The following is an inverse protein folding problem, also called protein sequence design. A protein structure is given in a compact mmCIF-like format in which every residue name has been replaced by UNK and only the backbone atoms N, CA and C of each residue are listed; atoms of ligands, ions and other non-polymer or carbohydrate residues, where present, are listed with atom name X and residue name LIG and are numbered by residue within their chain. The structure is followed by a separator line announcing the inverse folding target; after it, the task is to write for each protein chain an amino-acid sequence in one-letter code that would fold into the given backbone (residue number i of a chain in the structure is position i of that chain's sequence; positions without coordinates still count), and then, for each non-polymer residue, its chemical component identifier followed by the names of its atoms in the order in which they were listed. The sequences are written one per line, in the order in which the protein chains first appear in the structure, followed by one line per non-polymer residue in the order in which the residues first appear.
data_IF_803816241545
#
_entry.id   IF_803816241545
#
_cell.length_a   1.000
_cell.length_b   1.000
_cell.length_c   1.000
_cell.angle_alpha   90.00
_cell.angle_beta   90.00
_cell.angle_gamma   90.00
#
_symmetry.space_group_name_H-M   'P 1'
#
loop_
_entity.id
_entity.type
_entity.pdbx_description
1 polymer ?
#
# COMPACT_ATOMS: atom_id res chain seq x y z
N UNK A 1 31.82 44.38 -20.04
CA UNK A 1 31.04 44.85 -19.38
C UNK A 1 29.66 44.05 -19.58
N UNK A 2 29.40 43.38 -18.46
CA UNK A 2 27.56 43.05 -17.47
C UNK A 2 27.46 41.51 -18.56
N UNK A 3 28.10 40.72 -17.36
CA UNK A 3 27.23 39.38 -17.30
C UNK A 3 26.05 39.06 -16.59
N UNK A 4 25.28 38.67 -17.15
CA UNK A 4 23.91 38.28 -16.54
C UNK A 4 23.46 37.04 -15.74
N UNK A 5 24.02 37.35 -14.38
CA UNK A 5 23.36 36.45 -13.33
C UNK A 5 21.81 36.33 -13.30
N UNK A 6 21.29 34.90 -13.81
CA UNK A 6 20.07 34.63 -13.30
C UNK A 6 19.89 34.77 -11.87
N UNK A 7 18.95 35.55 -11.21
CA UNK A 7 18.79 35.67 -10.01
C UNK A 7 17.27 34.64 -9.67
N UNK A 8 17.52 33.40 -8.72
CA UNK A 8 16.67 32.69 -8.27
C UNK A 8 15.87 33.47 -7.46
N UNK A 9 14.24 33.03 -7.68
CA UNK A 9 13.54 33.66 -6.78
C UNK A 9 12.75 32.36 -5.60
N UNK A 10 13.22 32.40 -4.19
CA UNK A 10 12.72 31.71 -3.29
C UNK A 10 11.67 31.66 -2.90
N UNK A 11 10.76 30.69 -3.23
CA UNK A 11 9.54 29.89 -3.35
C UNK A 11 9.52 29.86 -1.58
N UNK A 12 10.31 29.70 -0.78
CA UNK A 12 9.89 29.66 0.69
C UNK A 12 10.39 30.47 1.76
N UNK A 13 9.84 31.52 1.94
CA UNK A 13 9.71 32.96 2.72
C UNK A 13 8.31 33.12 2.77
N UNK A 14 7.32 32.09 3.23
CA UNK A 14 5.61 32.72 3.89
C UNK A 14 5.02 31.51 4.03
N UNK A 15 5.71 30.95 5.65
CA UNK A 15 5.04 30.00 6.27
C UNK A 15 5.74 30.18 7.96
N UNK A 16 5.68 31.30 8.45
CA UNK A 16 6.53 31.35 9.99
C UNK A 16 6.07 32.16 11.02
N UNK A 17 4.71 32.73 10.17
CA UNK A 17 4.06 33.52 11.46
C UNK A 17 2.16 33.11 11.20
N UNK A 18 1.91 31.97 11.40
CA UNK A 18 0.64 31.35 11.92
C UNK A 18 0.85 30.78 13.46
N UNK A 19 0.31 31.40 14.22
CA UNK A 19 -0.13 31.10 15.38
C UNK A 19 -0.53 29.66 15.69
N UNK A 20 -0.05 28.88 16.57
CA UNK A 20 -0.67 27.08 16.66
C UNK A 20 -2.01 27.13 16.62
N UNK A 21 -2.73 26.58 16.30
CA UNK A 21 -4.10 26.31 16.70
C UNK A 21 -4.42 25.87 17.57
N UNK A 22 -5.70 26.94 18.06
CA UNK A 22 -6.35 26.85 19.54
C UNK A 22 -6.88 25.24 19.46
N UNK A 23 -7.56 24.92 20.91
CA UNK A 23 -8.23 24.20 20.75
C UNK A 23 -9.84 24.20 20.24
N UNK A 24 -9.85 25.15 20.12
CA UNK A 24 -11.41 24.92 19.38
C UNK A 24 -11.23 25.30 17.67
N UNK A 25 -10.06 25.52 17.11
CA UNK A 25 -9.79 25.11 15.94
C UNK A 25 -9.66 23.53 15.65
N UNK A 26 -9.84 22.81 16.25
CA UNK A 26 -9.75 21.27 15.96
C UNK A 26 -10.65 20.93 15.50
N UNK A 27 -10.91 20.32 14.07
CA UNK A 27 -12.26 19.45 13.95
C UNK A 27 -12.42 18.59 14.38
N UNK A 28 -13.81 18.54 14.83
CA UNK A 28 -14.05 17.38 15.71
C UNK A 28 -14.33 16.15 14.86
N UNK A 29 -13.65 15.19 15.90
CA UNK A 29 -13.83 13.54 14.97
C UNK A 29 -14.81 13.67 14.34
N UNK A 30 -14.98 13.05 13.06
CA UNK A 30 -16.03 12.77 12.30
C UNK A 30 -16.39 11.36 12.84
N UNK A 31 -18.00 11.70 13.45
CA UNK A 31 -18.41 10.46 13.92
C UNK A 31 -19.12 9.66 12.83
N UNK A 32 -18.42 8.54 12.85
CA UNK A 32 -18.88 7.52 12.10
C UNK A 32 -20.51 7.09 11.91
N UNK A 33 -21.10 7.21 10.53
CA UNK A 33 -22.53 6.56 10.11
C UNK A 33 -22.68 5.12 10.94
N UNK A 34 -23.39 5.20 11.80
CA UNK A 34 -23.76 3.79 12.32
C UNK A 34 -24.35 3.14 11.56
N UNK A 35 -23.44 2.17 11.25
CA UNK A 35 -23.90 1.09 9.99
C UNK A 35 -23.94 -0.48 11.01
N UNK A 36 -24.85 -0.68 10.49
CA UNK A 36 -24.93 -2.35 11.28
C UNK A 36 -23.82 -3.14 11.17
N UNK A 37 -23.08 -3.34 12.09
CA UNK A 37 -22.11 -4.36 12.53
C UNK A 37 -22.31 -5.46 11.62
N UNK A 38 -21.89 -5.81 10.45
CA UNK A 38 -21.95 -6.82 9.68
C UNK A 38 -21.49 -8.20 10.70
N UNK A 39 -22.18 -9.63 10.86
CA UNK A 39 -21.83 -10.80 11.23
C UNK A 39 -20.32 -10.77 10.56
N UNK A 40 -19.36 -11.23 11.81
CA UNK A 40 -18.32 -11.65 11.13
C UNK A 40 -18.37 -12.69 10.29
N UNK A 41 -18.08 -12.32 8.81
CA UNK A 41 -17.58 -13.37 7.51
C UNK A 41 -16.60 -13.86 8.59
N UNK A 42 -16.66 -15.70 8.06
CA UNK A 42 -15.32 -16.23 8.42
C UNK A 42 -14.12 -16.51 7.92
N UNK A 43 -13.19 -16.44 8.73
CA UNK A 43 -11.88 -15.82 7.94
C UNK A 43 -11.45 -17.16 7.26
N UNK A 44 -11.31 -16.78 6.11
CA UNK A 44 -10.55 -18.27 5.17
C UNK A 44 -9.30 -18.57 5.89
N UNK A 45 -8.59 -19.60 5.50
CA UNK A 45 -7.68 -20.03 5.57
C UNK A 45 -6.24 -18.85 5.06
N UNK A 46 -5.40 -19.41 5.72
CA UNK A 46 -3.95 -18.58 4.75
C UNK A 46 -3.85 -19.53 3.69
N UNK A 47 -4.23 -20.65 3.11
CA UNK A 47 -4.00 -21.94 1.92
C UNK A 47 -4.95 -20.94 1.06
N UNK A 48 -6.26 -21.15 1.65
CA UNK A 48 -7.43 -20.73 0.76
C UNK A 48 -7.44 -19.53 -0.16
N UNK A 49 -7.19 -18.43 0.89
CA UNK A 49 -6.19 -16.94 0.53
C UNK A 49 -5.21 -16.96 -0.60
N UNK A 50 -4.20 -17.99 -0.29
CA UNK A 50 -2.83 -17.86 -1.17
C UNK A 50 -3.31 -18.18 -2.04
N UNK A 51 -4.12 -19.43 -2.62
CA UNK A 51 -4.54 -20.12 -3.90
C UNK A 51 -5.37 -19.33 -4.81
N UNK A 52 -5.63 -18.13 -4.36
CA UNK A 52 -6.11 -16.89 -4.72
C UNK A 52 -5.88 -15.79 -5.39
N UNK A 53 -4.46 -16.04 -5.02
CA UNK A 53 -3.41 -14.71 -5.24
C UNK A 53 -2.52 -14.91 -6.28
N UNK A 54 -2.49 -13.72 -7.42
CA UNK A 54 -1.27 -13.69 -8.20
C UNK A 54 0.36 -14.25 -7.13
N UNK A 55 0.76 -14.77 -6.70
CA UNK A 55 2.08 -15.11 -6.04
C UNK A 55 2.54 -16.12 -6.52
N UNK A 56 3.91 -16.42 -6.69
CA UNK A 56 4.25 -18.12 -6.90
C UNK A 56 4.65 -18.13 -5.60
N UNK A 57 5.85 -17.28 -4.94
CA UNK A 57 6.48 -17.61 -3.99
C UNK A 57 5.30 -17.43 -2.10
N UNK A 58 5.27 -18.49 -1.52
CA UNK A 58 4.37 -18.19 -0.06
C UNK A 58 5.54 -17.53 0.83
N UNK A 59 4.99 -16.42 1.49
CA UNK A 59 5.76 -16.21 2.99
C UNK A 59 5.65 -17.16 4.01
N UNK A 60 7.25 -17.56 4.12
CA UNK A 60 7.27 -18.67 5.65
C UNK A 60 6.60 -18.10 6.99
N UNK A 61 6.08 -19.09 7.42
CA UNK A 61 5.80 -18.85 9.34
C UNK A 61 6.34 -18.31 9.94
N UNK A 62 7.92 -18.42 9.85
CA UNK A 62 8.45 -17.89 10.47
C UNK A 62 8.44 -16.21 10.08
N UNK A 63 8.49 -15.75 9.59
CA UNK A 63 7.89 -14.14 9.09
C UNK A 63 6.64 -13.76 10.07
N UNK A 64 5.49 -13.97 10.23
CA UNK A 64 4.61 -14.15 10.89
C UNK A 64 4.79 -14.09 11.95
N UNK A 65 5.61 -15.23 12.70
CA UNK A 65 6.07 -15.34 14.22
C UNK A 65 7.16 -14.05 14.28
N UNK A 66 7.61 -14.00 13.40
CA UNK A 66 8.46 -12.36 13.31
C UNK A 66 7.94 -11.07 14.43
N UNK A 67 6.93 -10.89 13.07
CA UNK A 67 6.14 -9.85 13.10
C UNK A 67 5.16 -9.94 14.25
N UNK A 68 4.85 -10.85 14.32
CA UNK A 68 3.92 -10.71 15.89
C UNK A 68 4.62 -10.80 17.16
N UNK A 69 5.59 -10.87 17.05
CA UNK A 69 6.87 -10.89 18.04
C UNK A 69 7.44 -9.68 18.23
N UNK A 70 7.40 -8.99 17.26
CA UNK A 70 7.56 -7.21 17.07
C UNK A 70 6.46 -5.64 16.74
N UNK A 71 5.37 -6.51 17.30
CA UNK A 71 4.08 -5.61 16.63
C UNK A 71 4.20 -4.05 16.27
N UNK A 72 5.20 -3.25 17.67
CA UNK A 72 4.97 -1.74 17.08
C UNK A 72 6.13 -1.72 16.20
N UNK A 73 6.77 -2.62 15.67
CA UNK A 73 8.08 -2.01 14.16
C UNK A 73 6.87 -2.91 12.87
N UNK A 74 6.38 -3.74 13.13
CA UNK A 74 5.51 -4.09 11.79
C UNK A 74 4.46 -3.42 11.69
N UNK A 75 3.28 -2.63 12.66
CA UNK A 75 2.36 -1.50 12.51
C UNK A 75 3.25 0.19 11.89
N UNK A 76 4.46 0.21 12.65
CA UNK A 76 5.34 1.43 12.07
C UNK A 76 5.54 0.89 10.88
N UNK A 77 5.83 0.18 10.37
CA UNK A 77 5.97 -0.27 9.08
C UNK A 77 4.60 -0.15 8.31
N UNK A 78 3.84 -0.65 8.85
CA UNK A 78 2.22 -1.10 7.72
C UNK A 78 1.77 0.56 7.58
N UNK A 79 2.10 1.24 8.81
CA UNK A 79 1.32 2.74 8.47
C UNK A 79 2.05 3.45 7.34
N UNK A 80 3.68 3.06 7.06
CA UNK A 80 4.16 3.95 6.14
C UNK A 80 4.19 3.16 5.02
N UNK A 81 3.35 2.14 4.98
CA UNK A 81 3.09 1.39 3.54
C UNK A 81 1.64 1.99 3.45
N UNK A 82 0.72 2.13 3.78
CA UNK A 82 -0.60 2.75 3.65
C UNK A 82 -0.42 3.96 3.00
N UNK A 83 0.42 4.73 3.90
CA UNK A 83 0.57 6.28 3.29
C UNK A 83 1.29 6.44 1.95
N UNK A 84 2.17 5.25 1.65
CA UNK A 84 2.70 5.15 0.10
C UNK A 84 1.74 4.58 -0.95
N UNK A 85 0.95 3.56 -0.72
CA UNK A 85 0.02 3.21 -1.12
C UNK A 85 -1.18 4.45 -1.89
N UNK A 86 -1.42 5.26 -0.57
CA UNK A 86 -2.39 6.41 -1.40
C UNK A 86 -1.24 7.44 -1.87
N UNK A 87 -0.09 7.99 -2.07
CA UNK A 87 0.44 8.93 -2.58
C UNK A 87 0.51 7.97 -4.09
N UNK A 88 0.70 6.56 -4.41
CA UNK A 88 0.75 5.98 -5.03
C UNK A 88 -0.07 6.37 -6.48
N UNK A 89 -1.38 5.93 -5.87
CA UNK A 89 -3.11 6.44 -6.12
C UNK A 89 -2.74 7.87 -7.03
N UNK A 90 -2.90 8.32 -5.77
CA UNK A 90 -2.38 10.01 -6.49
C UNK A 90 -1.38 10.22 -7.73
N UNK A 91 -0.72 9.23 -7.58
CA UNK A 91 0.81 9.66 -8.45
C UNK A 91 0.13 8.71 -9.91
N UNK A 92 -0.36 8.06 -9.61
CA UNK A 92 -1.09 7.33 -11.19
C UNK A 92 -2.37 8.32 -11.60
N UNK A 93 -3.04 9.02 -11.14
CA UNK A 93 -4.29 9.68 -11.48
C UNK A 93 -3.15 11.06 -12.06
N UNK A 94 -2.51 11.53 -11.81
CA UNK A 94 -1.33 12.77 -12.51
C UNK A 94 -0.87 12.30 -13.70
N UNK A 95 -0.14 10.94 -13.33
CA UNK A 95 0.47 10.40 -14.67
C UNK A 95 -0.73 10.66 -16.22
N UNK A 96 -1.81 9.77 -16.15
CA UNK A 96 -2.50 9.53 -16.82
C UNK A 96 -4.27 10.41 -16.53
N UNK A 97 -4.81 11.53 -16.62
CA UNK A 97 -5.33 12.64 -16.20
C UNK A 97 -6.63 12.50 -17.82
N UNK A 98 -6.35 11.53 -18.74
CA UNK A 98 -7.35 11.59 -19.83
C UNK A 98 -8.13 10.04 -19.51
N UNK A 99 -7.41 9.16 -18.50
CA UNK A 99 -8.18 8.11 -18.34
C UNK A 99 -8.85 8.24 -17.23
N UNK A 100 -10.34 8.73 -17.23
CA UNK A 100 -11.13 9.18 -16.17
C UNK A 100 -11.95 7.59 -15.28
N UNK A 101 -11.47 6.47 -15.58
CA UNK A 101 -11.76 5.25 -14.90
C UNK A 101 -10.80 4.97 -13.86
N UNK A 102 -9.44 5.21 -14.43
CA UNK A 102 -8.09 5.22 -13.89
C UNK A 102 -8.16 6.24 -12.92
N UNK A 103 -8.48 7.31 -13.02
CA UNK A 103 -8.33 8.37 -12.04
C UNK A 103 -9.16 8.56 -11.18
N UNK A 104 -10.68 8.03 -11.26
CA UNK A 104 -11.69 7.63 -10.21
C UNK A 104 -11.13 6.39 -9.72
N UNK A 105 -10.94 5.19 -10.20
CA UNK A 105 -10.71 4.21 -9.25
C UNK A 105 -8.58 4.36 -8.13
N UNK A 106 -7.92 5.54 -8.77
CA UNK A 106 -6.79 5.67 -8.06
C UNK A 106 -7.15 6.83 -6.61
N UNK A 107 -8.31 7.46 -7.27
CA UNK A 107 -8.54 8.72 -6.67
C UNK A 107 -9.44 7.89 -5.00
N UNK A 108 -10.06 6.82 -5.57
CA UNK A 108 -10.98 5.75 -4.16
C UNK A 108 -9.78 5.54 -3.58
N UNK A 109 -9.30 4.49 -4.06
CA UNK A 109 -7.79 3.70 -3.54
C UNK A 109 -7.16 4.56 -2.88
N UNK A 110 -6.76 5.66 -2.92
CA UNK A 110 -5.77 6.86 -2.21
C UNK A 110 -6.80 7.14 -0.82
N UNK A 111 -8.00 7.02 -1.27
CA UNK A 111 -9.28 7.61 -0.29
C UNK A 111 -9.13 6.12 1.05
N UNK A 112 -9.59 5.16 0.60
CA UNK A 112 -9.34 4.31 1.60
C UNK A 112 -7.84 3.89 2.00
N UNK A 113 -6.78 3.81 1.89
CA UNK A 113 -5.05 3.32 2.05
C UNK A 113 -5.14 4.93 2.94
N UNK A 114 -5.78 6.44 3.22
CA UNK A 114 -5.79 7.46 3.98
C UNK A 114 -6.52 6.43 4.96
N UNK A 115 -7.30 6.13 4.86
CA UNK A 115 -8.72 5.50 6.44
C UNK A 115 -7.67 4.43 6.65
N UNK A 116 -7.42 3.07 6.03
CA UNK A 116 -6.14 2.16 6.69
C UNK A 116 -5.48 3.17 7.20
N UNK A 117 -4.49 3.75 6.99
CA UNK A 117 -2.85 4.71 7.76
C UNK A 117 -3.81 5.46 8.90
N UNK A 118 -4.68 5.80 8.94
CA UNK A 118 -5.65 6.19 10.10
C UNK A 118 -5.79 5.22 11.08
N UNK A 119 -5.84 3.80 10.85
CA UNK A 119 -6.66 2.38 12.09
C UNK A 119 -5.35 2.81 12.68
N UNK A 120 -4.33 2.04 11.35
CA UNK A 120 -2.63 1.69 12.30
C UNK A 120 -1.93 3.28 13.29
N UNK A 121 -2.36 4.13 12.79
CA UNK A 121 -1.86 5.43 13.28
C UNK A 121 -2.23 5.27 14.89
N UNK A 122 -3.57 4.77 14.51
CA UNK A 122 -4.28 4.92 16.09
C UNK A 122 -3.96 3.90 16.67
N UNK A 123 -4.08 2.85 16.34
CA UNK A 123 -3.22 2.16 17.44
C UNK A 123 -1.75 2.15 18.14
N UNK A 124 -1.17 2.60 17.06
CA UNK A 124 0.09 3.28 17.73
C UNK A 124 0.21 4.06 18.13
N UNK A 125 -0.62 5.14 18.53
CA UNK A 125 -1.03 6.07 19.16
C UNK A 125 -1.94 6.12 20.74
N UNK A 126 -2.43 5.02 20.71
CA UNK A 126 -3.44 4.57 21.84
C UNK A 126 -1.84 4.22 22.86
N UNK A 127 -1.56 3.32 22.06
CA UNK A 127 -0.39 2.31 22.93
C UNK A 127 0.60 3.44 23.09
N UNK A 128 1.07 4.09 22.73
CA UNK A 128 2.14 4.95 22.73
C UNK A 128 3.24 4.72 22.30
N UNK A 129 3.63 3.94 20.85
CA UNK A 129 4.25 3.48 19.96
C UNK A 129 4.82 4.52 19.16
N UNK A 130 6.13 4.14 18.71
CA UNK A 130 6.32 5.39 17.67
C UNK A 130 5.86 5.37 16.40
N UNK A 131 5.20 6.71 15.75
CA UNK A 131 5.18 6.66 14.58
C UNK A 131 5.85 5.81 13.64
N UNK A 132 5.86 5.53 12.62
CA UNK A 132 6.57 5.20 11.39
C UNK A 132 7.44 6.58 10.97
N UNK A 133 8.22 6.13 10.88
CA UNK A 133 9.08 7.38 9.73
C UNK A 133 9.46 7.03 8.14
N UNK A 134 9.90 7.94 7.33
CA UNK A 134 10.36 7.57 6.00
C UNK A 134 11.65 6.29 6.09
N UNK A 135 10.88 4.66 5.65
CA UNK A 135 11.95 3.39 5.18
C UNK A 135 12.03 3.49 4.44
N UNK A 136 13.06 2.57 4.22
CA UNK A 136 13.48 2.46 2.44
C UNK A 136 13.17 0.29 2.71
N UNK A 137 12.10 0.48 1.83
CA UNK A 137 11.70 -0.62 1.34
C UNK A 137 11.92 -1.33 0.24
N UNK A 138 13.51 -2.21 0.81
CA UNK A 138 13.90 -2.58 -0.72
C UNK A 138 13.27 -3.79 -1.65
N UNK A 139 12.37 -4.45 -1.67
CA UNK A 139 11.73 -4.88 -2.66
C UNK A 139 10.58 -4.34 -3.62
N UNK A 140 9.90 -2.96 -2.41
CA UNK A 140 8.95 -2.38 -3.70
C UNK A 140 9.74 -1.78 -4.33
N UNK A 141 11.01 -0.98 -3.87
CA UNK A 141 12.30 -0.08 -5.10
C UNK A 141 12.52 -1.39 -6.04
N UNK A 142 12.77 -2.37 -5.65
CA UNK A 142 13.44 -3.22 -6.77
C UNK A 142 12.76 -3.53 -7.69
N UNK A 143 11.03 -4.00 -7.37
CA UNK A 143 10.09 -4.18 -7.87
C UNK A 143 9.72 -3.16 -9.08
N UNK A 144 9.41 -1.97 -8.41
CA UNK A 144 9.33 -0.84 -9.24
C UNK A 144 10.40 -0.20 -10.22
N UNK A 145 11.64 -0.53 -9.64
CA UNK A 145 12.77 -0.31 -11.05
C UNK A 145 12.43 -1.50 -12.34
N UNK A 146 11.82 -2.62 -12.17
CA UNK A 146 11.48 -3.23 -13.07
C UNK A 146 10.47 -2.47 -14.42
N UNK A 147 9.97 -0.70 -13.85
CA UNK A 147 9.05 -0.22 -14.81
C UNK A 147 10.02 0.70 -15.79
N UNK A 148 9.34 0.03 -16.98
CA UNK A 148 10.34 0.73 -18.24
C UNK A 148 9.70 2.14 -18.59
N UNK A 149 10.26 3.56 -18.43
CA UNK A 149 9.45 4.39 -18.71
C UNK A 149 9.62 4.47 -20.23
N UNK A 150 8.65 5.49 -21.30
CA UNK A 150 8.50 5.81 -22.17
C UNK A 150 8.08 4.92 -23.33
N UNK A 151 7.83 3.73 -22.90
CA UNK A 151 6.80 2.47 -23.63
C UNK A 151 5.49 2.60 -23.25
N UNK A 152 4.81 3.76 -23.62
CA UNK A 152 3.22 3.70 -23.43
C UNK A 152 2.93 2.98 -24.33
N UNK A 153 1.65 1.83 -24.68
CA UNK A 153 0.83 1.93 -23.40
C UNK A 153 1.77 0.77 -22.19
N UNK A 154 2.44 0.23 -22.49
CA UNK A 154 3.38 -0.81 -21.74
C UNK A 154 3.67 0.09 -20.06
N UNK A 155 4.35 1.18 -20.31
CA UNK A 155 4.54 1.75 -18.95
C UNK A 155 3.49 1.96 -18.20
N UNK A 156 2.46 1.85 -18.59
CA UNK A 156 1.28 2.05 -17.72
C UNK A 156 0.66 0.70 -17.43
N UNK A 157 0.89 -0.39 -17.92
CA UNK A 157 0.20 -1.58 -17.54
C UNK A 157 1.68 -2.00 -16.41
N UNK A 158 2.80 -1.63 -16.84
CA UNK A 158 3.78 -2.03 -15.70
C UNK A 158 3.51 -1.24 -14.78
N UNK A 159 3.06 -0.20 -13.98
CA UNK A 159 2.96 0.52 -13.44
C UNK A 159 1.02 0.06 -12.75
N UNK A 160 0.50 -0.67 -13.32
CA UNK A 160 -0.68 -1.63 -12.35
C UNK A 160 -0.22 -2.47 -12.31
N UNK A 161 0.55 -3.16 -12.73
CA UNK A 161 0.68 -4.81 -12.38
C UNK A 161 2.36 -4.35 -10.88
N UNK A 162 2.62 -3.32 -11.18
CA UNK A 162 3.83 -3.12 -9.91
C UNK A 162 2.39 -2.76 -8.36
N UNK A 163 1.47 -2.27 -9.00
CA UNK A 163 -0.06 -1.96 -7.67
C UNK A 163 -0.37 -2.93 -7.62
N UNK A 164 -0.62 -3.89 -8.49
CA UNK A 164 -1.24 -5.54 -8.36
C UNK A 164 -0.35 -6.10 -7.19
N UNK A 165 0.86 -6.19 -7.38
CA UNK A 165 1.78 -6.97 -6.77
C UNK A 165 2.33 -6.47 -5.42
N UNK A 166 2.48 -5.54 -4.89
CA UNK A 166 2.03 -4.76 -3.93
C UNK A 166 1.08 -4.71 -2.82
N UNK A 167 -0.19 -4.86 -3.65
CA UNK A 167 -1.64 -5.51 -2.93
C UNK A 167 -1.72 -7.12 -2.51
N UNK A 168 -1.19 -7.22 -3.17
CA UNK A 168 -1.38 -9.00 -3.24
C UNK A 168 -0.54 -9.50 -2.08
N UNK A 169 0.84 -9.20 -2.17
CA UNK A 169 1.63 -9.43 -1.24
C UNK A 169 1.16 -8.77 0.45
N UNK A 170 0.55 -7.70 0.44
CA UNK A 170 -0.08 -7.19 1.75
C UNK A 170 -0.94 -8.21 1.98
N UNK A 171 -2.07 -8.60 1.37
CA UNK A 171 -3.17 -9.44 1.45
C UNK A 171 -2.59 -10.55 2.22
N UNK A 172 -1.57 -11.17 1.32
CA UNK A 172 -1.09 -12.61 1.82
C UNK A 172 -0.84 -12.56 3.08
N UNK A 173 0.25 -11.66 3.22
CA UNK A 173 1.22 -11.32 4.50
C UNK A 173 0.47 -10.59 5.76
N UNK A 174 -0.92 -10.48 6.02
CA UNK A 174 -1.87 -9.83 6.78
C UNK A 174 -2.42 -11.34 6.58
N UNK A 175 -3.06 -12.07 6.06
CA UNK A 175 -3.67 -13.72 5.97
C UNK A 175 -2.76 -14.61 6.95
N UNK A 176 -1.41 -14.64 6.72
CA UNK A 176 0.10 -14.61 7.34
C UNK A 176 0.11 -14.45 8.93
N UNK A 177 -0.11 -13.36 8.91
CA UNK A 177 0.19 -12.94 10.45
C UNK A 177 -1.17 -13.10 10.96
N UNK A 178 -2.73 -13.49 10.66
CA UNK A 178 -3.28 -13.54 11.57
C UNK A 178 -3.29 -15.24 11.94
N UNK A 179 -2.78 -16.37 11.37
CA UNK A 179 -2.40 -17.58 12.04
C UNK A 179 -1.43 -17.28 13.44
N UNK A 180 -0.80 -16.13 13.61
CA UNK A 180 -0.17 -15.89 14.92
C UNK A 180 0.04 -15.29 15.71
N UNK A 181 -1.06 -14.06 15.48
CA UNK A 181 -1.34 -12.97 16.36
C UNK A 181 -2.49 -13.44 16.82
N UNK A 182 -2.22 -12.99 18.23
CA UNK A 182 -3.15 -13.22 19.18
C UNK A 182 -4.15 -11.94 20.04
N UNK A 183 -3.10 -10.75 19.23
CA UNK A 183 -3.95 -9.27 19.41
C UNK A 183 -5.25 -8.82 18.89
N UNK A 184 -6.17 -8.73 20.13
CA UNK A 184 -7.67 -8.91 19.36
C UNK A 184 -8.05 -7.86 18.21
N UNK A 185 -7.08 -6.45 18.55
CA UNK A 185 -7.24 -5.00 18.40
C UNK A 185 -6.82 -5.24 16.77
N UNK A 186 -5.29 -5.95 16.72
CA UNK A 186 -5.04 -6.39 15.27
C UNK A 186 -5.26 -7.03 14.59
N UNK A 187 -6.10 -8.40 15.29
CA UNK A 187 -6.41 -9.20 14.32
C UNK A 187 -7.97 -8.17 13.73
N UNK A 188 -8.69 -8.08 14.25
CA UNK A 188 -9.50 -7.08 13.65
C UNK A 188 -9.27 -6.07 12.73
N UNK A 189 -7.97 -5.14 12.90
CA UNK A 189 -7.96 -4.64 11.53
C UNK A 189 -7.56 -5.46 10.77
N UNK A 190 -6.74 -6.73 10.80
CA UNK A 190 -5.99 -7.38 9.66
C UNK A 190 -6.97 -8.29 8.74
N UNK A 191 -7.99 -8.82 9.48
CA UNK A 191 -9.56 -9.46 8.98
C UNK A 191 -10.05 -8.29 8.38
N UNK A 192 -10.12 -7.05 8.46
CA UNK A 192 -10.86 -5.97 7.29
C UNK A 192 -9.87 -5.93 6.18
N UNK A 193 -8.37 -5.42 6.83
CA UNK A 193 -7.66 -4.91 5.53
C UNK A 193 -7.43 -6.09 4.21
N UNK A 194 -7.36 -7.45 4.77
CA UNK A 194 -6.82 -8.41 3.93
C UNK A 194 -8.05 -8.58 2.77
N UNK A 195 -9.31 -8.22 2.68
CA UNK A 195 -10.71 -8.11 2.00
C UNK A 195 -10.02 -6.76 0.89
N UNK A 196 -9.89 -6.23 1.84
CA UNK A 196 -8.94 -4.68 1.09
C UNK A 196 -8.28 -4.88 -0.21
N UNK A 197 -7.12 -5.52 0.60
CA UNK A 197 -5.65 -5.68 -0.34
C UNK A 197 -6.49 -6.13 -1.82
N UNK A 198 -7.43 -7.58 -1.48
CA UNK A 198 -7.16 -8.71 -2.34
C UNK A 198 -8.43 -7.79 -3.42
N UNK A 199 -9.08 -6.93 -3.02
CA UNK A 199 -9.85 -5.76 -3.97
C UNK A 199 -8.94 -5.11 -4.80
N UNK A 200 -7.70 -4.61 -4.04
CA UNK A 200 -6.90 -3.26 -4.59
C UNK A 200 -6.02 -4.50 -5.74
N UNK A 201 -5.54 -5.78 -5.74
CA UNK A 201 -4.95 -5.93 -6.56
C UNK A 201 -5.69 -6.28 -7.87
N UNK A 202 -7.05 -6.75 -7.77
CA UNK A 202 -7.94 -7.33 -8.48
C UNK A 202 -8.31 -5.87 -9.39
N UNK A 203 -8.22 -4.78 -8.48
CA UNK A 203 -8.51 -3.14 -9.76
C UNK A 203 -7.66 -3.06 -10.03
N UNK A 204 -6.45 -3.12 -9.42
CA UNK A 204 -5.09 -2.82 -10.73
C UNK A 204 -5.21 -3.90 -11.88
N UNK A 205 -4.87 -5.55 -11.36
CA UNK A 205 -5.16 -6.21 -12.97
C UNK A 205 -6.06 -5.81 -13.31
N UNK A 206 -7.21 -5.74 -13.48
CA UNK A 206 -8.30 -5.19 -14.12
C UNK A 206 -8.26 -3.88 -15.11
N UNK A 207 -7.89 -2.77 -14.64
CA UNK A 207 -6.84 -1.77 -15.05
C UNK A 207 -5.96 -1.85 -16.51
N UNK A 208 -5.26 -2.62 -15.72
CA UNK A 208 -3.73 -2.98 -16.48
C UNK A 208 -4.61 -3.80 -18.10
N UNK A 209 -5.54 -4.78 -18.43
CA UNK A 209 -6.07 -5.57 -18.59
C UNK A 209 -7.57 -4.34 -19.66
N UNK A 210 -7.41 -3.36 -19.22
CA UNK A 210 -8.63 -2.82 -20.11
C UNK A 210 -8.01 -2.04 -22.21
N UNK A 211 -7.00 -2.07 -21.96
CA UNK A 211 -7.06 -1.90 -23.29
C UNK A 211 -5.54 -2.37 -23.78
N UNK A 212 -5.37 -3.46 -23.06
CA UNK A 212 -3.99 -4.35 -23.04
C UNK A 212 -4.48 -6.15 -23.87
N UNK A 213 -4.14 -6.58 -24.75
CA UNK A 213 -4.58 -8.09 -25.49
C UNK A 213 -4.45 -8.83 -24.61
N UNK A 214 -5.21 -9.88 -24.01
CA UNK A 214 -5.38 -10.75 -22.69
C UNK A 214 -4.08 -11.76 -22.58
N UNK A 215 -3.35 -12.21 -23.61
CA UNK A 215 -2.53 -12.76 -24.15
C UNK A 215 -1.12 -11.77 -23.95
N UNK A 216 -1.17 -11.22 -23.89
CA UNK A 216 -0.04 -10.10 -24.32
C UNK A 216 0.12 -9.42 -22.78
N UNK A 217 -1.31 -9.59 -21.78
CA UNK A 217 -0.95 -9.10 -20.13
C UNK A 217 -1.01 -10.28 -19.46
N UNK A 218 -1.12 -11.07 -19.65
CA UNK A 218 -1.13 -12.65 -19.32
C UNK A 218 0.26 -12.73 -19.52
N UNK A 219 1.16 -12.72 -20.16
CA UNK A 219 2.65 -12.93 -20.84
C UNK A 219 3.52 -12.01 -19.59
N UNK A 220 2.99 -11.05 -19.58
CA UNK A 220 3.44 -9.54 -19.44
C UNK A 220 3.73 -9.99 -17.38
N UNK A 221 2.01 -9.85 -17.18
CA UNK A 221 2.02 -10.17 -16.06
C UNK A 221 2.81 -11.83 -15.38
N UNK A 222 2.83 -12.94 -15.90
CA UNK A 222 3.68 -14.03 -15.67
C UNK A 222 5.38 -13.31 -15.63
N UNK A 223 5.75 -13.02 -16.31
CA UNK A 223 7.06 -12.29 -16.15
C UNK A 223 7.12 -11.49 -15.11
N UNK A 224 6.16 -10.11 -14.44
CA UNK A 224 6.16 -9.96 -13.19
C UNK A 224 6.16 -10.70 -12.42
N UNK A 225 5.46 -11.89 -11.50
CA UNK A 225 5.48 -12.82 -10.48
C UNK A 225 6.50 -13.74 -10.42
N UNK A 226 7.39 -13.53 -11.91
CA UNK A 226 8.80 -14.59 -11.60
C UNK A 226 9.28 -13.86 -10.99
N UNK A 227 9.65 -12.40 -11.30
CA UNK A 227 10.49 -11.29 -10.91
C UNK A 227 10.06 -11.27 -9.53
N UNK A 228 8.99 -11.31 -8.98
CA UNK A 228 8.72 -10.82 -7.62
C UNK A 228 8.39 -12.08 -6.84
N UNK A 229 8.57 -12.97 -7.48
CA UNK A 229 8.91 -14.26 -6.27
C UNK A 229 10.37 -14.70 -6.46
N UNK A 230 11.21 -14.30 -7.03
CA UNK A 230 12.73 -14.16 -6.82
C UNK A 230 13.44 -13.31 -6.12
N UNK A 231 12.53 -12.20 -6.27
CA UNK A 231 12.76 -11.01 -4.97
C UNK A 231 11.91 -11.37 -3.39
N UNK A 232 11.06 -12.28 -3.55
CA UNK A 232 10.29 -12.81 -2.56
C UNK A 232 11.27 -14.25 -1.58
N UNK A 233 12.11 -14.90 -2.15
CA UNK A 233 12.97 -15.69 -1.50
C UNK A 233 14.02 -15.16 -0.82
N UNK A 234 14.13 -14.02 -0.81
CA UNK A 234 15.11 -13.01 0.14
C UNK A 234 14.73 -12.44 1.16
N UNK A 235 12.90 -12.30 1.27
CA UNK A 235 12.15 -11.52 2.15
C UNK A 235 11.92 -12.78 3.34
N UNK A 236 11.28 -11.80 4.48
CA UNK A 236 10.88 -12.82 5.69
C UNK A 236 11.61 -12.71 6.71
N UNK A 237 13.22 -11.64 6.41
CA UNK A 237 14.06 -11.36 7.62
C UNK A 237 13.89 -10.26 8.58
N UNK A 238 12.61 -9.52 8.39
CA UNK A 238 12.16 -8.09 9.11
C UNK A 238 11.13 -8.65 9.48
N UNK A 239 10.53 -7.54 10.62
CA UNK A 239 9.47 -7.50 11.25
C UNK A 239 8.38 -6.47 10.32
N UNK A 240 8.69 -5.92 8.95
CA UNK A 240 8.07 -5.47 7.98
C UNK A 240 7.09 -5.76 7.25
N UNK A 241 5.93 -5.09 7.02
CA UNK A 241 5.03 -5.69 6.18
C UNK A 241 5.57 -6.69 4.34
N UNK A 242 6.79 -5.78 4.03
CA UNK A 242 7.44 -6.23 2.92
C UNK A 242 8.66 -6.36 2.84
N UNK A 243 9.41 -6.28 4.65
CA UNK A 243 10.55 -6.91 5.23
C UNK A 243 10.91 -8.76 5.27
#
# INVERSE_FOLDING_TARGET
MHGQVLRSFPIVTLLSALPAPSRRDMIPPVKRPDGPEGQPTELKSYDEVYAELPLLHPTPRSWAELAASRLPEFLADHAVCEQQVAMYGLSLAGYYPDDAELVERAAALAAEEVQHFRRVVAILTKRGWPLGGRRKNVWAQSLRARIVLGREPMTKVDRLLFGALVEARSCERFTRLLEEIDDPEVVHLLADLGPAERRHWEMFYRLAGRNTDEQVLAARFQGWREFEADLARGLGTSPAVHG
#
